data_IF_144182345597
#
_entry.id   IF_144182345597
#
_cell.length_a   1.000
_cell.length_b   1.000
_cell.length_c   1.000
_cell.angle_alpha   90.00
_cell.angle_beta   90.00
_cell.angle_gamma   90.00
#
_symmetry.space_group_name_H-M   'P 1'
#
loop_
_entity.id
_entity.type
_entity.pdbx_description
1 polymer ?
#
# COMPACT_ATOMS: atom_id res chain seq x y z
N UNK A 1 65.68 49.34 -11.59
CA UNK A 1 64.45 48.08 -11.86
C UNK A 1 64.65 47.03 -10.54
N UNK A 2 65.43 46.66 -10.11
CA UNK A 2 65.41 45.11 -9.42
C UNK A 2 64.14 45.13 -8.37
N UNK A 3 64.64 46.41 -7.46
CA UNK A 3 63.07 46.82 -6.24
C UNK A 3 61.41 46.72 -6.76
N UNK A 4 61.61 46.91 -7.81
CA UNK A 4 59.84 46.14 -8.55
C UNK A 4 59.62 45.10 -8.71
N UNK A 5 60.41 44.26 -9.47
CA UNK A 5 60.52 42.58 -9.52
C UNK A 5 59.99 42.02 -7.97
N UNK A 6 61.10 42.41 -7.33
CA UNK A 6 61.13 42.08 -6.08
C UNK A 6 59.42 42.52 -5.14
N UNK A 7 59.12 43.40 -5.73
CA UNK A 7 57.87 43.91 -5.13
C UNK A 7 56.76 43.11 -5.89
N UNK A 8 56.76 43.01 -7.17
CA UNK A 8 55.20 42.08 -7.98
C UNK A 8 55.53 41.05 -7.95
N UNK A 9 56.84 40.07 -6.96
CA UNK A 9 56.75 39.03 -6.75
C UNK A 9 56.32 38.62 -5.52
N UNK A 10 56.38 39.30 -4.75
CA UNK A 10 55.57 39.34 -3.32
C UNK A 10 54.33 39.56 -3.14
N UNK A 11 53.53 40.45 -3.57
CA UNK A 11 52.38 40.86 -4.56
C UNK A 11 51.69 39.40 -5.09
N UNK A 12 52.09 38.64 -6.06
CA UNK A 12 51.82 37.48 -6.47
C UNK A 12 52.02 36.18 -5.41
N UNK A 13 52.89 36.23 -4.27
CA UNK A 13 53.07 35.04 -3.61
C UNK A 13 51.97 35.57 -2.58
N UNK A 14 51.42 36.79 -2.18
CA UNK A 14 50.40 36.80 -1.43
C UNK A 14 48.92 36.99 -1.74
N UNK A 15 48.50 37.16 -2.97
CA UNK A 15 47.30 36.54 -3.59
C UNK A 15 47.77 35.06 -4.41
N UNK A 16 48.34 33.98 -3.79
CA UNK A 16 48.81 33.04 -3.80
C UNK A 16 47.97 32.33 -2.52
N UNK A 17 48.45 32.85 -1.74
CA UNK A 17 48.14 32.28 -0.43
C UNK A 17 47.02 32.32 -0.37
N UNK A 18 46.08 33.72 -0.55
CA UNK A 18 45.12 33.78 -0.29
C UNK A 18 43.64 33.09 -1.19
N UNK A 19 44.50 32.47 -2.13
CA UNK A 19 43.73 31.75 -2.89
C UNK A 19 43.46 30.34 -2.19
N UNK A 20 44.90 29.74 -2.00
CA UNK A 20 44.88 28.80 -1.68
C UNK A 20 44.34 28.49 -0.15
N UNK A 21 44.21 29.57 1.18
CA UNK A 21 43.61 29.59 1.96
C UNK A 21 41.83 29.36 1.58
N UNK A 22 41.74 30.55 0.78
CA UNK A 22 40.03 30.54 0.87
C UNK A 22 39.68 28.95 0.05
N UNK A 23 40.36 28.24 -0.51
CA UNK A 23 39.96 27.09 -1.40
C UNK A 23 39.79 25.72 0.10
N UNK A 24 41.08 25.98 0.32
CA UNK A 24 41.03 25.10 1.70
C UNK A 24 39.96 25.14 2.67
N UNK A 25 39.18 26.54 3.23
CA UNK A 25 37.59 26.73 4.29
C UNK A 25 36.64 26.07 2.90
N UNK A 26 36.26 26.53 1.64
CA UNK A 26 35.54 25.35 0.81
C UNK A 26 35.48 23.93 1.32
N UNK A 27 36.73 23.57 0.52
CA UNK A 27 36.41 22.23 1.03
C UNK A 27 36.34 21.67 2.29
N UNK A 28 36.69 22.40 3.47
CA UNK A 28 36.56 22.06 4.72
C UNK A 28 35.10 21.94 5.24
N UNK A 29 34.80 23.03 4.83
CA UNK A 29 32.80 23.28 4.56
C UNK A 29 32.16 22.17 3.79
N UNK A 30 32.48 21.55 2.90
CA UNK A 30 31.97 20.73 1.72
C UNK A 30 32.39 19.35 2.73
N UNK A 31 32.99 19.27 3.31
CA UNK A 31 33.71 17.71 4.12
C UNK A 31 32.71 17.87 5.50
N UNK A 32 32.25 19.39 5.82
CA UNK A 32 31.38 19.13 7.12
C UNK A 32 29.86 18.98 7.10
N UNK A 33 29.68 19.42 5.71
CA UNK A 33 28.08 19.46 4.94
C UNK A 33 28.22 18.03 4.78
N UNK A 34 28.97 17.29 4.38
CA UNK A 34 28.61 15.67 3.59
C UNK A 34 29.08 15.02 4.77
N UNK A 35 29.31 15.02 5.99
CA UNK A 35 29.56 14.32 7.26
C UNK A 35 27.97 14.48 8.02
N UNK A 36 27.17 15.52 7.84
CA UNK A 36 26.19 15.89 8.30
C UNK A 36 24.96 15.35 7.99
N UNK A 37 25.05 14.89 6.78
CA UNK A 37 24.50 14.32 5.87
C UNK A 37 24.20 12.45 5.89
N UNK A 38 25.44 12.16 6.41
CA UNK A 38 25.48 10.79 6.55
C UNK A 38 24.69 10.37 8.28
N UNK A 39 24.39 11.32 8.98
CA UNK A 39 24.11 11.38 10.57
C UNK A 39 23.21 10.89 10.78
N UNK A 40 21.79 10.49 9.69
CA UNK A 40 20.26 10.26 10.40
C UNK A 40 19.97 9.00 10.10
N UNK A 41 20.02 8.21 10.55
CA UNK A 41 19.43 6.54 10.54
C UNK A 41 19.27 6.48 11.94
N UNK A 42 17.97 6.48 12.30
CA UNK A 42 17.38 5.52 13.42
C UNK A 42 17.30 4.12 13.28
N UNK A 43 17.75 3.07 14.01
CA UNK A 43 17.36 1.89 14.04
C UNK A 43 16.39 1.61 15.38
N UNK A 44 14.75 1.22 15.08
CA UNK A 44 14.30 1.40 16.02
C UNK A 44 14.90 -0.12 17.00
N UNK A 45 15.20 -0.17 18.07
CA UNK A 45 15.21 -0.94 18.72
C UNK A 45 13.90 -2.02 19.09
N UNK A 46 14.27 -3.40 18.54
CA UNK A 46 13.18 -3.74 18.73
C UNK A 46 12.57 -4.36 19.81
N UNK A 47 12.37 -4.00 21.20
CA UNK A 47 11.99 -4.07 22.18
C UNK A 47 10.89 -2.67 21.80
N UNK A 48 11.13 -1.87 21.38
CA UNK A 48 10.29 -0.86 21.00
C UNK A 48 8.88 -0.68 19.77
N UNK A 49 9.77 -2.08 19.04
CA UNK A 49 8.65 -2.17 17.71
C UNK A 49 7.71 -3.23 18.25
N UNK A 50 6.29 -3.08 17.06
CA UNK A 50 5.28 -3.80 17.39
C UNK A 50 5.37 -4.34 16.28
N UNK A 51 4.95 -5.99 16.60
CA UNK A 51 4.81 -6.53 15.67
C UNK A 51 3.12 -7.20 14.94
N UNK A 52 2.89 -5.74 13.74
CA UNK A 52 1.39 -5.16 13.22
C UNK A 52 0.97 -6.51 12.36
N UNK A 53 1.34 -7.85 12.68
CA UNK A 53 1.24 -8.71 11.74
C UNK A 53 -0.20 -9.57 12.71
N UNK A 54 0.18 -9.43 14.18
CA UNK A 54 -0.94 -9.94 15.28
C UNK A 54 -1.91 -8.93 15.26
N UNK A 55 -2.29 -7.44 14.83
CA UNK A 55 -3.27 -6.71 15.49
C UNK A 55 -4.17 -6.75 14.06
N UNK A 56 -5.74 -6.38 14.60
CA UNK A 56 -7.00 -6.61 13.93
C UNK A 56 -7.61 -7.37 14.75
N UNK A 57 -8.78 -7.63 14.20
CA UNK A 57 -9.94 -8.92 14.73
C UNK A 57 -9.20 -10.18 14.14
N UNK A 58 -8.93 -10.80 14.96
CA UNK A 58 -8.77 -12.35 14.62
C UNK A 58 -10.22 -13.56 14.50
N UNK A 59 -11.10 -12.76 13.22
CA UNK A 59 -12.59 -13.92 13.64
C UNK A 59 -12.82 -15.32 13.45
N UNK A 60 -13.28 -15.96 14.85
CA UNK A 60 -13.35 -17.02 15.47
C UNK A 60 -14.99 -17.45 14.81
N UNK A 61 -15.48 -16.43 14.62
CA UNK A 61 -17.21 -16.79 14.31
C UNK A 61 -17.36 -17.50 13.14
N UNK A 62 -16.94 -16.88 12.14
CA UNK A 62 -16.97 -18.19 11.03
C UNK A 62 -16.65 -19.02 10.64
N UNK A 63 -15.62 -19.63 11.39
CA UNK A 63 -14.71 -20.57 11.60
C UNK A 63 -15.72 -21.85 11.12
N UNK A 64 -15.51 -22.88 10.03
CA UNK A 64 -16.07 -23.58 9.62
C UNK A 64 -17.50 -23.19 9.26
N UNK A 65 -17.44 -21.98 8.48
CA UNK A 65 -18.46 -21.99 7.50
C UNK A 65 -17.69 -22.54 6.46
N UNK A 66 -18.77 -22.94 5.37
CA UNK A 66 -18.86 -23.20 4.13
C UNK A 66 -18.36 -22.13 2.79
N UNK A 67 -17.27 -22.06 2.47
CA UNK A 67 -16.67 -21.16 1.63
C UNK A 67 -16.95 -22.05 -0.02
N UNK A 68 -17.58 -20.79 -0.89
CA UNK A 68 -18.98 -20.98 -1.85
C UNK A 68 -18.17 -20.08 -2.76
N UNK A 69 -17.15 -20.18 -3.91
CA UNK A 69 -16.65 -19.59 -5.04
C UNK A 69 -17.35 -19.78 -5.94
N UNK A 70 -18.73 -18.45 -6.35
CA UNK A 70 -19.57 -18.35 -6.71
C UNK A 70 -19.50 -18.54 -8.75
N UNK A 71 -18.06 -18.05 -9.10
CA UNK A 71 -17.40 -18.88 -9.90
C UNK A 71 -17.77 -20.11 -10.53
N UNK A 72 -18.10 -20.80 -9.71
CA UNK A 72 -18.36 -22.24 -9.93
C UNK A 72 -20.09 -22.76 -10.35
N UNK A 73 -20.89 -21.44 -10.07
CA UNK A 73 -21.73 -21.67 -9.87
C UNK A 73 -22.76 -20.99 -11.30
N UNK A 74 -22.35 -20.25 -12.08
CA UNK A 74 -22.64 -20.15 -13.68
C UNK A 74 -23.58 -18.66 -13.69
N UNK A 75 -22.62 -18.14 -12.47
CA UNK A 75 -23.72 -16.11 -12.63
C UNK A 75 -23.14 -15.71 -13.22
N UNK A 76 -23.97 -15.14 -13.87
CA UNK A 76 -23.70 -13.86 -15.33
C UNK A 76 -23.44 -12.97 -14.50
N UNK A 77 -21.55 -12.69 -15.04
CA UNK A 77 -20.83 -10.94 -14.36
C UNK A 77 -21.02 -10.12 -15.45
N UNK A 78 -21.89 -10.14 -16.63
CA UNK A 78 -21.82 -9.02 -17.57
C UNK A 78 -22.82 -7.78 -17.27
N UNK A 79 -23.74 -8.25 -15.83
CA UNK A 79 -24.96 -6.94 -15.80
C UNK A 79 -25.94 -7.22 -16.39
N UNK A 80 -25.84 -8.21 -17.38
CA UNK A 80 -27.47 -8.06 -18.82
C UNK A 80 -28.43 -9.40 -17.96
N UNK A 81 -27.91 -10.16 -17.86
CA UNK A 81 -29.41 -11.22 -17.20
C UNK A 81 -28.81 -11.13 -15.62
N UNK A 82 -30.38 -11.23 -14.65
CA UNK A 82 -30.58 -11.12 -13.54
C UNK A 82 -30.31 -12.67 -12.54
N UNK A 83 -29.45 -12.70 -11.88
CA UNK A 83 -29.04 -14.21 -11.18
C UNK A 83 -29.70 -14.31 -9.90
N UNK A 84 -31.14 -14.02 -9.88
CA UNK A 84 -31.79 -14.19 -8.64
C UNK A 84 -32.02 -15.54 -8.35
N UNK A 85 -32.50 -16.36 -9.05
CA UNK A 85 -32.63 -17.86 -9.77
C UNK A 85 -31.37 -18.83 -9.14
N UNK A 86 -30.19 -18.27 -9.57
CA UNK A 86 -28.93 -18.96 -9.27
C UNK A 86 -28.60 -18.60 -7.61
N UNK A 87 -28.51 -17.64 -6.96
CA UNK A 87 -28.25 -16.89 -5.43
C UNK A 87 -29.74 -17.61 -4.46
N UNK A 88 -31.14 -17.64 -5.16
CA UNK A 88 -31.81 -18.42 -4.58
C UNK A 88 -31.43 -19.92 -4.54
N UNK A 89 -31.09 -20.26 -5.32
CA UNK A 89 -31.32 -22.09 -5.29
C UNK A 89 -29.56 -22.13 -4.40
N UNK A 90 -28.45 -21.74 -3.94
CA UNK A 90 -27.42 -21.80 -3.47
C UNK A 90 -27.72 -21.00 -1.92
N UNK A 91 -28.32 -20.11 -1.81
CA UNK A 91 -29.11 -19.77 -0.47
C UNK A 91 -29.88 -20.78 0.66
N UNK A 92 -30.95 -21.79 -0.49
CA UNK A 92 -31.65 -22.28 0.03
C UNK A 92 -30.49 -24.05 0.15
N UNK A 93 -29.31 -24.07 -0.68
CA UNK A 93 -28.77 -25.16 -0.23
C UNK A 93 -27.39 -25.43 1.07
N UNK A 94 -27.16 -23.77 1.78
CA UNK A 94 -26.52 -23.76 3.22
C UNK A 94 -26.79 -24.14 4.32
N UNK A 95 -25.67 -25.19 4.55
CA UNK A 95 -25.95 -25.59 5.29
C UNK A 95 -25.90 -25.18 6.71
N UNK A 96 -26.52 -25.35 7.98
CA UNK A 96 -27.21 -25.09 9.19
C UNK A 96 -25.60 -24.02 9.80
N UNK A 97 -24.31 -24.78 9.45
CA UNK A 97 -23.15 -24.56 9.73
C UNK A 97 -22.82 -23.39 9.42
N UNK A 98 -23.47 -22.87 8.51
CA UNK A 98 -23.11 -21.14 7.26
C UNK A 98 -22.36 -21.67 6.22
N UNK A 99 -22.12 -20.27 5.60
CA UNK A 99 -21.31 -20.65 4.40
C UNK A 99 -21.15 -18.70 3.95
N UNK A 100 -20.22 -18.79 3.55
CA UNK A 100 -19.54 -17.42 2.55
C UNK A 100 -19.75 -18.05 1.36
N UNK A 101 -20.20 -16.94 1.11
CA UNK A 101 -20.38 -16.92 -0.28
C UNK A 101 -19.74 -15.82 -1.57
N UNK A 102 -18.61 -15.89 -1.86
CA UNK A 102 -17.44 -15.54 -2.81
C UNK A 102 -17.91 -14.69 -3.79
N UNK A 103 -18.21 -14.09 -4.29
CA UNK A 103 -18.66 -13.32 -5.41
C UNK A 103 -17.41 -12.77 -6.13
N UNK A 104 -16.93 -13.43 -7.36
CA UNK A 104 -15.70 -13.27 -8.23
C UNK A 104 -15.74 -11.81 -8.35
N UNK A 105 -14.90 -11.17 -9.38
CA UNK A 105 -14.93 -10.09 -10.34
C UNK A 105 -16.36 -9.73 -11.36
N UNK A 106 -16.31 -8.90 -11.62
CA UNK A 106 -17.78 -8.88 -12.52
C UNK A 106 -18.77 -7.99 -12.07
N UNK A 107 -19.75 -7.30 -12.91
CA UNK A 107 -21.08 -6.98 -12.72
C UNK A 107 -22.42 -8.05 -12.68
N UNK A 108 -22.69 -8.05 -11.52
CA UNK A 108 -24.01 -8.88 -10.96
C UNK A 108 -25.31 -7.92 -10.66
N UNK A 109 -26.35 -8.23 -11.94
CA UNK A 109 -27.89 -7.68 -11.74
C UNK A 109 -28.62 -8.54 -10.91
N UNK A 110 -29.69 -7.74 -10.36
CA UNK A 110 -31.00 -9.08 -9.15
C UNK A 110 -31.81 -8.28 -9.82
N UNK A 111 -33.01 -8.55 -10.13
CA UNK A 111 -34.41 -8.11 -10.28
C UNK A 111 -35.61 -8.56 -9.05
N UNK A 112 -34.77 -9.23 -8.02
CA UNK A 112 -35.83 -9.86 -7.00
C UNK A 112 -35.68 -9.55 -5.65
N UNK A 113 -35.78 -9.69 -4.94
CA UNK A 113 -35.57 -9.09 -3.56
C UNK A 113 -34.51 -10.63 -3.03
N UNK A 114 -33.58 -10.38 -2.96
CA UNK A 114 -33.12 -11.47 -1.43
C UNK A 114 -33.12 -11.56 -0.38
N UNK A 115 -33.52 -12.97 0.30
CA UNK A 115 -33.83 -12.98 1.42
C UNK A 115 -32.40 -13.60 2.37
N UNK A 116 -31.63 -13.11 2.44
CA UNK A 116 -30.31 -13.45 3.05
C UNK A 116 -30.30 -14.36 4.40
N UNK A 117 -30.64 -15.90 4.27
CA UNK A 117 -30.84 -16.47 5.71
C UNK A 117 -29.61 -16.43 6.57
N UNK A 118 -29.90 -16.34 8.25
CA UNK A 118 -28.86 -16.68 9.08
C UNK A 118 -27.44 -17.45 8.77
N UNK A 119 -26.11 -17.12 9.45
CA UNK A 119 -24.80 -17.45 9.26
C UNK A 119 -24.30 -17.45 7.73
N UNK A 120 -25.26 -16.14 6.46
CA UNK A 120 -24.25 -16.17 5.61
C UNK A 120 -23.64 -14.93 5.43
N UNK A 121 -22.41 -14.91 4.98
CA UNK A 121 -21.60 -14.08 4.77
C UNK A 121 -21.63 -13.81 2.95
N UNK A 122 -22.13 -12.76 2.71
CA UNK A 122 -21.85 -11.81 0.99
C UNK A 122 -20.42 -11.58 1.11
N UNK A 123 -19.84 -12.27 0.04
CA UNK A 123 -18.08 -11.23 -0.16
C UNK A 123 -18.04 -11.18 -1.71
N UNK A 124 -17.16 -9.87 -1.45
CA UNK A 124 -17.09 -9.51 -3.06
C UNK A 124 -15.35 -8.80 -2.74
N UNK A 125 -14.89 -8.89 -3.93
CA UNK A 125 -13.30 -8.44 -4.42
C UNK A 125 -13.31 -6.87 -3.61
N UNK A 126 -14.25 -6.45 -3.44
CA UNK A 126 -13.97 -4.96 -3.47
C UNK A 126 -15.44 -4.18 -4.37
N UNK A 127 -15.82 -2.61 -4.06
CA UNK A 127 -16.59 -1.86 -4.80
C UNK A 127 -16.56 -1.81 -6.00
N UNK A 128 -15.62 -1.41 -6.58
CA UNK A 128 -14.95 -1.43 -7.87
C UNK A 128 -14.89 -2.58 -8.76
N UNK A 129 -14.71 -3.97 -8.25
CA UNK A 129 -14.56 -4.93 -8.67
C UNK A 129 -15.38 -6.10 -8.57
N UNK A 130 -16.63 -5.75 -7.67
CA UNK A 130 -18.02 -6.63 -7.42
C UNK A 130 -19.30 -5.90 -7.31
N UNK A 131 -19.27 -4.73 -8.56
CA UNK A 131 -20.63 -3.74 -8.33
C UNK A 131 -21.98 -4.92 -8.40
N UNK A 132 -23.10 -4.59 -7.37
CA UNK A 132 -23.90 -5.17 -7.84
C UNK A 132 -25.38 -3.98 -8.06
N UNK A 133 -25.98 -4.23 -8.80
CA UNK A 133 -26.84 -3.89 -9.80
C UNK A 133 -28.36 -4.03 -8.94
N UNK A 134 -29.17 -3.78 -8.85
CA UNK A 134 -31.25 -3.86 -8.78
C UNK A 134 -31.82 -3.46 -9.89
N UNK A 135 -32.55 -4.20 -10.30
CA UNK A 135 -33.32 -3.21 -11.48
C UNK A 135 -34.88 -4.09 -11.47
N UNK A 136 -35.74 -3.65 -11.22
CA UNK A 136 -36.86 -4.79 -10.23
C UNK A 136 -38.18 -4.98 -11.76
#
# INVERSE_FOLDING_TARGET
MFRQYTYKNKIQLLSLNKTYISSMHHIFTIVFLLLYLVGSSQTIDPSRSVNWTLAGLKDTTTLGFLSINLNDYGLDKSGLTPNDSVINAILNAVPESGAILNFPAGNFLFSKTIRIPSHVILRGQGAESTPIHYEP
#
